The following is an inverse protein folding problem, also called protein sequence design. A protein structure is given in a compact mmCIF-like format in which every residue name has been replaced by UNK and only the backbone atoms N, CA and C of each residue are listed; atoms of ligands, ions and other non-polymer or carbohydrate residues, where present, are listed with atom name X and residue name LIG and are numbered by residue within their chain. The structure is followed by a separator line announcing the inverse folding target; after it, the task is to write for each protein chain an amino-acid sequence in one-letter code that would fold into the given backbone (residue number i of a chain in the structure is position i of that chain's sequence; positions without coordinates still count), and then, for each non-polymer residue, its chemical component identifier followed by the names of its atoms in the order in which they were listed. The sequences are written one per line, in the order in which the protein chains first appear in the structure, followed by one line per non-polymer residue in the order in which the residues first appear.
data_IF_933144527125
#
_entry.id   IF_933144527125
#
_cell.length_a   1.000
_cell.length_b   1.000
_cell.length_c   1.000
_cell.angle_alpha   90.00
_cell.angle_beta   90.00
_cell.angle_gamma   90.00
#
_symmetry.space_group_name_H-M   'P 1'
#
loop_
_entity.id
_entity.type
_entity.pdbx_description
1 polymer ?
#
# COMPACT_ATOMS: atom_id res chain seq x y z
N UNK A 1 5.45 5.72 26.13
CA UNK A 1 5.18 6.24 24.68
C UNK A 1 6.01 5.21 24.18
N UNK A 2 6.02 3.96 23.72
CA UNK A 2 7.15 3.47 22.96
C UNK A 2 7.59 3.50 21.65
N UNK A 3 8.66 3.95 21.66
CA UNK A 3 9.38 4.04 20.09
C UNK A 3 8.98 2.57 19.62
N UNK A 4 8.11 2.73 18.86
CA UNK A 4 7.97 1.05 17.40
C UNK A 4 9.17 0.88 16.87
N UNK A 5 10.27 0.64 16.95
CA UNK A 5 10.86 0.31 16.03
C UNK A 5 10.48 -0.46 14.76
N UNK A 6 10.80 0.91 13.46
CA UNK A 6 10.07 0.89 12.22
C UNK A 6 10.75 -0.40 11.54
N UNK A 7 10.06 -1.40 10.84
CA UNK A 7 10.84 -2.13 10.10
C UNK A 7 11.50 -1.41 8.88
N UNK A 8 13.29 -1.22 8.50
CA UNK A 8 13.43 -0.57 7.41
C UNK A 8 12.59 -0.85 5.78
N UNK A 9 12.02 -1.81 5.76
CA UNK A 9 11.34 -2.13 4.15
C UNK A 9 9.92 -1.31 4.31
N UNK A 10 9.56 -1.26 5.66
CA UNK A 10 8.61 -0.63 5.98
C UNK A 10 8.83 1.01 5.64
N UNK A 11 9.74 1.58 6.16
CA UNK A 11 9.99 2.83 6.14
C UNK A 11 10.76 3.09 4.96
N UNK A 12 11.51 2.07 3.82
CA UNK A 12 11.28 2.51 2.19
C UNK A 12 9.92 2.43 1.78
N UNK A 13 9.18 1.71 1.84
CA UNK A 13 7.70 1.50 1.40
C UNK A 13 6.90 3.29 1.66
N UNK A 14 7.08 3.81 2.57
CA UNK A 14 6.37 4.70 2.93
C UNK A 14 7.01 5.78 2.75
N UNK A 15 8.46 5.97 2.36
CA UNK A 15 9.17 7.16 1.86
C UNK A 15 8.93 7.43 0.13
N UNK A 16 8.87 5.51 -0.50
CA UNK A 16 8.43 5.76 -1.83
C UNK A 16 6.96 6.29 -1.78
N UNK A 17 6.09 5.63 -1.18
CA UNK A 17 4.64 6.08 -1.19
C UNK A 17 4.46 7.73 -0.85
N UNK A 18 5.57 8.03 -0.04
CA UNK A 18 5.49 9.98 -0.12
C UNK A 18 5.16 10.44 -1.37
N UNK A 19 6.96 10.14 -2.13
CA UNK A 19 7.09 10.52 -3.38
C UNK A 19 6.10 9.69 -4.01
N UNK A 20 5.62 9.12 -4.11
CA UNK A 20 4.44 9.21 -5.66
C UNK A 20 3.20 9.33 -5.31
N UNK A 21 2.96 9.70 -4.16
CA UNK A 21 1.67 10.57 -3.83
C UNK A 21 2.00 12.55 -4.05
N UNK A 22 3.16 12.71 -3.62
CA UNK A 22 3.66 14.27 -3.91
C UNK A 22 2.90 14.10 -5.48
N UNK A 23 2.95 13.68 -6.51
CA UNK A 23 2.76 13.57 -8.04
C UNK A 23 1.42 13.54 -8.30
N UNK A 24 0.93 12.15 -7.47
CA UNK A 24 -1.28 12.01 -7.53
C UNK A 24 -2.19 12.58 -6.70
N UNK A 25 -1.93 13.57 -5.66
CA UNK A 25 -2.72 13.76 -4.74
C UNK A 25 -3.19 14.35 -5.28
N UNK A 26 -2.95 15.55 -6.12
CA UNK A 26 -3.70 17.07 -6.41
C UNK A 26 -4.76 16.30 -7.87
N UNK A 27 -4.66 14.74 -7.97
CA UNK A 27 -5.49 14.40 -9.50
C UNK A 27 -6.68 14.27 -9.22
N UNK A 28 -7.94 14.86 -9.99
CA UNK A 28 -9.07 14.33 -9.90
C UNK A 28 -9.64 12.59 -10.01
N UNK A 29 -10.28 12.20 -9.23
CA UNK A 29 -10.49 10.75 -8.83
C UNK A 29 -11.68 10.33 -10.66
N UNK A 30 -11.36 9.54 -10.98
CA UNK A 30 -12.12 8.78 -11.89
C UNK A 30 -11.12 7.96 -12.96
N UNK A 31 -12.21 7.88 -13.84
CA UNK A 31 -11.51 6.40 -15.04
C UNK A 31 -10.19 6.89 -15.55
N UNK A 32 -10.00 8.34 -15.96
CA UNK A 32 -8.98 9.05 -16.58
C UNK A 32 -7.85 8.37 -15.64
N UNK A 33 -7.76 9.29 -14.69
CA UNK A 33 -6.93 8.99 -13.57
C UNK A 33 -6.74 7.38 -13.71
N UNK A 34 -7.30 6.75 -12.84
CA UNK A 34 -7.00 4.88 -13.12
C UNK A 34 -6.28 4.60 -14.45
N UNK A 35 -6.81 5.02 -15.84
CA UNK A 35 -6.03 4.73 -16.92
C UNK A 35 -4.68 5.80 -16.78
N UNK A 36 -4.53 6.85 -16.33
CA UNK A 36 -3.37 7.25 -16.30
C UNK A 36 -2.39 6.45 -15.42
N UNK A 37 -2.70 6.07 -14.09
CA UNK A 37 -1.83 5.78 -13.21
C UNK A 37 -1.55 4.32 -13.92
N UNK A 38 -2.48 3.17 -14.23
CA UNK A 38 -1.98 2.18 -15.07
C UNK A 38 -0.84 2.23 -16.34
N UNK A 39 -0.98 3.20 -16.87
CA UNK A 39 -0.15 3.31 -17.80
C UNK A 39 1.26 4.21 -17.67
N UNK A 40 1.07 4.74 -16.55
CA UNK A 40 2.37 5.52 -16.09
C UNK A 40 3.36 4.89 -14.69
N UNK A 41 2.37 4.19 -14.03
CA UNK A 41 2.71 2.94 -12.67
C UNK A 41 2.70 2.47 -13.02
N UNK A 42 2.14 1.27 -13.99
CA UNK A 42 1.60 -0.22 -14.01
C UNK A 42 2.78 -0.96 -13.48
N UNK A 43 2.28 -2.68 -14.14
CA UNK A 43 3.82 -3.40 -13.70
C UNK A 43 4.96 -3.02 -15.23
N UNK A 44 6.20 -3.37 -14.17
CA UNK A 44 7.45 -2.69 -15.19
C UNK A 44 7.66 -1.24 -14.92
N UNK A 45 6.71 -0.66 -14.23
CA UNK A 45 7.58 1.04 -13.77
C UNK A 45 8.50 0.58 -12.86
N UNK A 46 9.23 1.80 -12.37
CA UNK A 46 10.14 1.92 -11.08
C UNK A 46 9.23 1.31 -9.81
N UNK A 47 8.18 2.56 -9.69
CA UNK A 47 7.59 2.60 -8.35
C UNK A 47 6.61 1.52 -8.59
N UNK A 48 6.14 0.42 -9.37
CA UNK A 48 5.31 -0.59 -9.12
C UNK A 48 6.36 -1.54 -8.81
N UNK A 49 7.28 -1.74 -9.42
CA UNK A 49 7.96 -2.86 -9.16
C UNK A 49 9.06 -2.68 -7.58
N UNK A 50 9.35 -1.54 -7.18
CA UNK A 50 9.49 -1.12 -5.68
C UNK A 50 8.41 -1.27 -5.04
N UNK A 51 7.09 -1.36 -5.18
CA UNK A 51 6.33 -1.35 -4.21
C UNK A 51 6.35 -3.28 -3.99
N UNK A 52 5.87 -3.55 -5.36
CA UNK A 52 5.87 -4.96 -5.24
C UNK A 52 7.04 -5.51 -4.50
N UNK A 53 8.09 -5.22 -4.20
CA UNK A 53 9.50 -5.94 -4.57
C UNK A 53 9.35 -5.45 -2.49
N UNK A 54 9.39 -4.44 -1.79
CA UNK A 54 9.24 -4.54 -0.79
C UNK A 54 8.09 -4.93 0.00
N UNK A 55 6.73 -4.83 -0.36
CA UNK A 55 6.03 -5.59 0.34
C UNK A 55 6.23 -7.27 0.18
N UNK A 56 6.47 -7.85 -0.91
CA UNK A 56 7.07 -9.24 -1.14
C UNK A 56 8.54 -9.78 -0.18
N UNK A 57 9.54 -8.49 -0.17
CA UNK A 57 10.02 -8.95 1.13
C UNK A 57 9.63 -8.92 2.83
N UNK A 58 8.58 -8.37 2.72
CA UNK A 58 8.71 -7.79 3.94
C UNK A 58 7.26 -9.14 4.68
N UNK A 59 6.48 -9.72 3.42
CA UNK A 59 5.90 -11.06 3.79
C UNK A 59 6.83 -12.22 3.74
N UNK A 60 7.89 -12.27 2.93
CA UNK A 60 8.97 -13.43 2.76
C UNK A 60 9.85 -12.92 4.68
N UNK A 61 10.45 -12.13 4.49
CA UNK A 61 11.05 -12.35 6.09
C UNK A 61 10.17 -12.24 7.15
N UNK A 62 8.67 -12.44 7.03
CA UNK A 62 7.66 -12.74 7.98
C UNK A 62 7.89 -11.43 9.18
N UNK A 63 8.49 -9.66 8.84
CA UNK A 63 8.01 -8.70 9.17
C UNK A 63 6.87 -8.15 9.77
N UNK A 64 5.77 -8.96 10.02
CA UNK A 64 4.26 -8.43 10.65
C UNK A 64 3.79 -7.63 10.37
N UNK A 65 4.64 -6.31 9.75
CA UNK A 65 3.85 -4.93 8.96
C UNK A 65 3.05 -5.69 8.30
N UNK A 66 3.09 -6.33 6.97
CA UNK A 66 2.19 -6.40 5.74
C UNK A 66 1.53 -7.46 5.74
N UNK A 67 1.39 -8.46 6.58
CA UNK A 67 0.27 -9.25 7.18
C UNK A 67 0.29 -9.64 8.61
N UNK A 68 -0.77 -9.10 9.34
CA UNK A 68 -0.23 -9.85 11.21
C UNK A 68 -1.18 -11.18 10.90
N UNK A 69 -1.95 -11.38 10.17
CA UNK A 69 -2.98 -12.72 10.35
C UNK A 69 -3.09 -13.38 9.09
N UNK A 70 -2.87 -15.11 9.05
CA UNK A 70 -2.92 -16.15 7.83
C UNK A 70 -4.47 -15.37 6.85
N UNK A 71 -4.25 -15.01 5.79
CA UNK A 71 -5.75 -15.20 5.35
C UNK A 71 -5.91 -16.08 4.25
N UNK A 72 -6.54 -17.54 4.80
CA UNK A 72 -6.69 -18.61 4.34
C UNK A 72 -7.93 -18.52 3.30
N UNK A 73 -7.70 -18.27 1.80
CA UNK A 73 -8.40 -18.34 0.95
C UNK A 73 -9.86 -18.56 1.37
N UNK A 74 -10.74 -19.05 0.34
CA UNK A 74 -12.98 -18.27 0.74
C UNK A 74 -12.94 -18.24 2.15
N UNK A 75 -11.80 -18.26 3.39
CA UNK A 75 -12.24 -17.67 4.68
C UNK A 75 -11.84 -16.10 4.95
N UNK A 76 -11.25 -15.46 3.79
CA UNK A 76 -11.43 -13.72 3.66
C UNK A 76 -12.75 -13.26 3.99
N UNK A 77 -13.04 -12.49 5.37
CA UNK A 77 -14.17 -12.01 5.14
C UNK A 77 -13.93 -10.21 5.02
N UNK A 78 -14.24 -9.87 3.81
CA UNK A 78 -13.84 -8.51 3.78
C UNK A 78 -15.42 -8.05 5.53
N UNK A 79 -14.51 -7.67 6.34
CA UNK A 79 -14.92 -6.78 7.69
C UNK A 79 -14.86 -5.15 7.48
N UNK A 80 -16.13 -4.48 7.73
CA UNK A 80 -16.46 -3.16 7.40
C UNK A 80 -15.09 -2.71 7.80
N UNK A 81 -14.57 -2.04 7.18
CA UNK A 81 -13.16 -1.02 6.65
C UNK A 81 -13.47 0.12 7.88
N UNK A 82 -14.71 0.68 8.09
CA UNK A 82 -15.34 1.63 8.97
C UNK A 82 -16.95 1.32 9.50
N UNK A 83 -17.23 1.76 10.72
CA UNK A 83 -18.50 2.16 10.35
C UNK A 83 -18.93 3.00 9.99
N UNK A 84 -20.37 3.51 9.82
CA UNK A 84 -21.10 4.89 9.07
C UNK A 84 -20.42 5.76 10.26
N UNK A 85 -19.66 6.55 10.13
CA UNK A 85 -19.58 7.88 11.40
C UNK A 85 -19.94 8.83 10.52
N UNK A 86 -20.49 10.34 10.86
CA UNK A 86 -20.45 11.46 10.64
C UNK A 86 -19.75 12.61 10.17
N UNK A 87 -18.35 12.12 9.98
CA UNK A 87 -17.50 11.94 9.36
C UNK A 87 -17.00 11.81 8.08
N UNK A 88 -17.34 12.56 7.07
CA UNK A 88 -16.83 12.13 6.02
C UNK A 88 -15.69 12.46 5.34
#
# INVERSE_FOLDING_TARGET
MATTLIHPNLQKLLDRTKQFFAEVEDLTPGRELETRLNAEYGPGTTIYDDFATLIQQGVKNNEGWVAVDETDGPKYRRTKISLPAAET
#
